data_IF_440106866087
#
_entry.id   IF_440106866087
#
_cell.length_a   1.000
_cell.length_b   1.000
_cell.length_c   1.000
_cell.angle_alpha   90.00
_cell.angle_beta   90.00
_cell.angle_gamma   90.00
#
_symmetry.space_group_name_H-M   'P 1'
#
loop_
_entity.id
_entity.type
_entity.pdbx_description
1 polymer ?
#
# COMPACT_ATOMS: atom_id res chain seq x y z
N UNK A 1 26.19 19.54 -8.30
CA UNK A 1 25.68 18.00 -9.37
C UNK A 1 24.85 17.72 -9.68
N UNK A 2 23.89 18.02 -10.59
CA UNK A 2 22.32 18.22 -11.06
C UNK A 2 21.72 17.02 -10.68
N UNK A 3 20.79 16.82 -9.97
CA UNK A 3 19.59 15.90 -9.44
C UNK A 3 19.22 15.83 -10.84
N UNK A 4 19.28 14.56 -11.14
CA UNK A 4 18.70 14.42 -12.74
C UNK A 4 17.48 14.19 -12.28
N UNK A 5 16.28 15.28 -12.17
CA UNK A 5 15.04 14.68 -11.81
C UNK A 5 14.48 13.53 -12.84
N UNK A 6 13.85 12.34 -12.37
CA UNK A 6 14.18 11.29 -13.48
C UNK A 6 12.46 11.68 -13.57
N UNK A 7 12.39 12.37 -15.08
CA UNK A 7 11.00 12.30 -15.68
C UNK A 7 9.84 10.97 -15.02
N UNK A 8 9.06 11.51 -14.69
CA UNK A 8 7.62 10.80 -13.92
C UNK A 8 7.02 9.91 -14.64
N UNK A 9 7.60 8.79 -15.23
CA UNK A 9 6.66 8.21 -15.57
C UNK A 9 6.00 6.99 -14.96
N UNK A 10 5.12 6.88 -15.25
CA UNK A 10 3.98 5.76 -14.32
C UNK A 10 4.22 4.71 -15.09
N UNK A 11 4.71 3.60 -14.68
CA UNK A 11 4.71 1.76 -15.03
C UNK A 11 3.72 1.68 -14.91
N UNK A 12 2.56 1.19 -15.90
CA UNK A 12 1.46 0.19 -15.62
C UNK A 12 1.64 -1.02 -16.11
N UNK A 13 1.56 -1.56 -15.08
CA UNK A 13 1.33 -3.22 -15.09
C UNK A 13 0.08 -4.17 -14.29
N UNK A 14 0.12 -5.08 -14.40
CA UNK A 14 -1.05 -5.94 -14.81
C UNK A 14 -1.67 -6.77 -12.92
N UNK A 15 -0.63 -6.91 -12.35
CA UNK A 15 -0.22 -7.22 -10.96
C UNK A 15 0.70 -7.48 -10.03
N UNK A 16 1.14 -7.24 -8.97
CA UNK A 16 2.70 -7.51 -8.53
C UNK A 16 2.38 -8.10 -7.15
N UNK A 17 3.37 -8.89 -7.25
CA UNK A 17 3.67 -10.16 -6.25
C UNK A 17 4.95 -10.19 -5.90
N UNK A 18 4.74 -11.00 -4.77
CA UNK A 18 6.02 -11.92 -4.24
C UNK A 18 7.74 -12.60 -5.13
N UNK A 19 7.11 -12.55 -6.28
CA UNK A 19 8.06 -12.68 -7.38
C UNK A 19 8.20 -11.95 -8.61
N UNK A 20 7.71 -10.88 -8.64
CA UNK A 20 7.85 -9.61 -9.51
C UNK A 20 8.01 -8.69 -8.93
N UNK A 21 7.97 -8.18 -7.02
CA UNK A 21 8.03 -6.75 -6.98
C UNK A 21 9.11 -6.20 -6.87
N UNK A 22 10.47 -7.15 -7.27
CA UNK A 22 11.88 -6.43 -7.15
C UNK A 22 12.21 -5.72 -7.86
N UNK A 23 11.37 -5.85 -9.00
CA UNK A 23 11.72 -5.64 -10.53
C UNK A 23 11.28 -3.81 -10.44
N UNK A 24 10.58 -3.71 -9.11
CA UNK A 24 9.58 -2.31 -9.24
C UNK A 24 10.21 -1.53 -8.25
N UNK A 25 10.92 -1.57 -7.52
CA UNK A 25 11.53 -0.85 -6.24
C UNK A 25 12.23 0.25 -6.99
N UNK A 26 11.71 1.45 -6.00
CA UNK A 26 11.68 2.70 -6.29
C UNK A 26 11.38 3.33 -7.55
N UNK A 27 10.20 2.41 -8.11
CA UNK A 27 10.11 2.52 -9.25
C UNK A 27 8.35 3.41 -8.83
N UNK A 28 7.69 4.57 -9.64
CA UNK A 28 5.93 5.01 -9.32
C UNK A 28 5.73 3.98 -10.37
N UNK A 29 4.55 2.87 -9.98
CA UNK A 29 3.82 2.22 -10.23
C UNK A 29 2.47 2.23 -10.26
N UNK A 30 1.19 2.27 -11.37
CA UNK A 30 -0.31 1.53 -11.32
C UNK A 30 -0.42 0.17 -11.16
N UNK A 31 -1.30 -0.49 -10.62
CA UNK A 31 -1.75 -1.41 -10.93
C UNK A 31 -3.08 -1.95 -11.12
N UNK A 32 -3.45 -2.08 -12.59
CA UNK A 32 -4.94 -2.11 -12.72
C UNK A 32 -5.46 -3.70 -12.27
N UNK A 33 -5.11 -5.02 -11.57
CA UNK A 33 -4.95 -5.39 -11.08
C UNK A 33 -4.84 -5.62 -9.03
N UNK A 34 -4.18 -6.53 -8.85
CA UNK A 34 -4.24 -7.39 -7.35
C UNK A 34 -2.51 -6.75 -7.26
N UNK A 35 -2.48 -6.42 -5.90
CA UNK A 35 -0.68 -6.53 -5.36
C UNK A 35 -0.85 -7.07 -3.97
N UNK A 36 -0.01 -8.27 -4.19
CA UNK A 36 0.31 -8.63 -3.15
C UNK A 36 1.78 -9.27 -2.50
N UNK A 37 1.98 -7.76 -1.28
CA UNK A 37 3.10 -8.18 -0.96
C UNK A 37 3.12 -8.76 0.46
N UNK A 38 2.49 -10.15 1.02
CA UNK A 38 1.96 -10.45 2.35
C UNK A 38 3.23 -11.17 2.64
N UNK A 39 3.84 -10.86 3.91
CA UNK A 39 4.55 -12.00 4.18
C UNK A 39 6.30 -11.95 3.97
N UNK A 40 7.00 -10.84 3.42
CA UNK A 40 7.99 -10.56 3.11
C UNK A 40 9.35 -9.94 4.00
N UNK A 41 8.90 -10.17 4.66
CA UNK A 41 9.72 -9.52 5.97
C UNK A 41 9.80 -7.87 5.63
N UNK A 42 9.09 -7.11 5.07
CA UNK A 42 9.20 -5.62 4.72
C UNK A 42 9.27 -4.71 5.92
N UNK A 43 9.65 -3.81 6.04
CA UNK A 43 9.60 -2.94 7.15
C UNK A 43 9.42 -1.40 6.16
N UNK A 44 9.38 -1.61 5.51
CA UNK A 44 8.75 -0.53 4.42
C UNK A 44 8.22 -0.98 2.94
N UNK A 45 7.16 -0.39 2.37
CA UNK A 45 6.42 -0.50 0.80
C UNK A 45 7.57 -0.27 -0.13
N UNK A 46 8.67 -0.82 -0.66
CA UNK A 46 9.47 0.09 -1.34
C UNK A 46 9.28 0.02 -2.96
N UNK A 47 8.42 -0.14 -3.09
CA UNK A 47 7.61 0.23 -4.74
C UNK A 47 6.48 1.62 -4.13
N UNK A 48 6.41 2.85 -5.35
CA UNK A 48 6.00 4.13 -4.77
C UNK A 48 4.43 3.85 -5.78
N UNK A 49 3.19 3.35 -5.29
CA UNK A 49 1.86 3.07 -5.73
C UNK A 49 1.31 4.60 -5.89
N UNK A 50 0.67 4.58 -7.15
CA UNK A 50 -0.21 5.54 -7.08
C UNK A 50 -1.76 5.05 -7.31
N UNK A 51 -2.10 4.17 -8.01
CA UNK A 51 -3.69 3.51 -7.50
C UNK A 51 -3.13 2.14 -7.68
N UNK A 52 -4.13 1.53 -6.98
CA UNK A 52 -4.49 -0.42 -7.72
C UNK A 52 -6.22 -0.34 -7.53
N UNK A 53 -5.96 -1.37 -9.12
CA UNK A 53 -7.45 -1.53 -9.30
C UNK A 53 -8.15 -2.75 -8.65
N UNK A 54 -7.03 -3.36 -8.35
CA UNK A 54 -7.95 -4.74 -7.54
C UNK A 54 -7.69 -4.33 -6.03
N UNK A 55 -7.30 -5.65 -5.05
CA UNK A 55 -7.05 -5.26 -3.62
C UNK A 55 -5.01 -5.38 -3.25
N UNK A 56 -4.88 -4.26 -2.37
CA UNK A 56 -3.71 -4.05 -2.24
C UNK A 56 -3.46 -4.73 -0.78
N UNK A 57 -2.41 -6.38 -0.32
CA UNK A 57 -2.36 -6.94 0.36
C UNK A 57 -1.00 -6.26 1.12
N UNK A 58 -0.71 -5.72 2.28
CA UNK A 58 0.79 -5.59 2.65
C UNK A 58 0.74 -5.96 3.67
N UNK A 59 -0.12 -7.55 4.21
CA UNK A 59 -0.01 -7.75 5.53
C UNK A 59 1.03 -8.47 6.10
N UNK A 60 0.96 -8.87 7.22
CA UNK A 60 1.96 -10.19 8.11
C UNK A 60 3.82 -9.48 7.58
N UNK A 61 3.84 -8.12 7.75
CA UNK A 61 5.34 -7.70 7.37
C UNK A 61 5.85 -7.36 8.72
N UNK A 62 6.49 -5.90 8.66
CA UNK A 62 7.12 -5.45 9.89
C UNK A 62 7.53 -4.06 9.17
N UNK A 63 5.80 -3.38 8.52
CA UNK A 63 6.10 -2.12 8.57
C UNK A 63 5.86 -1.40 9.29
N UNK A 64 6.20 -0.01 9.60
CA UNK A 64 6.22 1.26 10.64
C UNK A 64 5.19 2.20 10.23
N UNK A 65 5.37 2.26 8.62
CA UNK A 65 4.48 2.98 8.40
C UNK A 65 3.78 2.54 6.99
N UNK A 66 2.65 3.52 6.18
CA UNK A 66 2.14 2.77 5.10
C UNK A 66 2.68 3.78 3.86
N UNK A 67 3.49 4.50 3.69
CA UNK A 67 4.04 5.51 2.82
C UNK A 67 4.77 4.89 1.87
N UNK A 68 4.11 4.72 0.80
CA UNK A 68 4.55 4.06 -0.69
C UNK A 68 2.96 3.34 -0.95
N UNK A 69 2.41 3.17 -0.10
CA UNK A 69 0.89 2.67 -0.60
C UNK A 69 0.00 3.76 -1.69
N UNK A 70 -0.67 3.19 -2.43
CA UNK A 70 -1.68 3.64 -3.27
C UNK A 70 -2.09 4.74 -2.97
N UNK A 71 -2.55 5.68 -3.68
CA UNK A 71 -3.47 6.58 -3.14
C UNK A 71 -5.23 6.29 -3.05
N UNK A 72 -5.32 5.56 -4.33
CA UNK A 72 -6.71 5.02 -4.14
C UNK A 72 -6.49 3.47 -4.34
N UNK A 73 -7.84 2.56 -3.86
CA UNK A 73 -7.26 1.03 -4.35
C UNK A 73 -9.16 0.80 -4.57
N UNK A 74 -9.08 -0.08 -5.54
CA UNK A 74 -10.69 -0.24 -6.24
C UNK A 74 -11.09 -1.60 -5.28
N UNK A 75 -10.67 -2.71 -4.83
CA UNK A 75 -10.59 -3.27 -4.28
C UNK A 75 -10.71 -3.07 -2.69
N UNK A 76 -10.02 -4.40 -1.95
CA UNK A 76 -9.98 -3.87 -0.25
C UNK A 76 -8.47 -3.51 0.23
N UNK A 77 -8.10 -2.51 1.06
CA UNK A 77 -6.77 -2.58 1.25
C UNK A 77 -6.10 -3.69 2.62
N UNK A 78 -5.74 -4.23 2.53
CA UNK A 78 -4.98 -5.07 3.98
C UNK A 78 -4.26 -5.19 4.56
N UNK A 79 -3.48 -4.46 5.82
CA UNK A 79 -2.29 -3.92 6.32
C UNK A 79 -2.08 -4.84 7.84
N UNK A 80 -2.61 -5.19 7.78
CA UNK A 80 -3.01 -6.29 9.19
C UNK A 80 -1.63 -7.03 9.53
N UNK A 81 -1.79 -6.95 10.90
CA UNK A 81 -0.18 -7.68 11.77
C UNK A 81 1.31 -7.07 10.84
N UNK A 82 1.07 -5.89 11.38
CA UNK A 82 2.56 -4.90 10.96
C UNK A 82 2.72 -4.39 12.39
N UNK A 83 3.92 -3.10 12.38
CA UNK A 83 4.41 -2.34 13.13
C UNK A 83 3.62 -1.08 13.39
N UNK A 84 2.55 -0.96 12.51
CA UNK A 84 2.03 0.47 12.16
C UNK A 84 1.71 1.22 13.67
N UNK A 85 1.66 2.45 13.76
CA UNK A 85 1.93 3.03 14.99
C UNK A 85 0.52 3.87 14.90
N UNK A 86 0.38 4.78 13.45
CA UNK A 86 -0.92 5.50 12.75
C UNK A 86 -0.99 4.41 11.44
N UNK A 87 -1.68 5.46 11.08
CA UNK A 87 -1.98 5.21 9.62
C UNK A 87 -2.03 6.04 8.61
N UNK A 88 -0.81 6.93 9.24
CA UNK A 88 -0.55 7.94 8.06
C UNK A 88 0.27 7.04 6.88
N UNK A 89 0.28 7.49 5.42
CA UNK A 89 0.03 7.39 4.35
C UNK A 89 -0.12 6.10 3.79
N UNK A 90 -1.89 6.12 4.24
CA UNK A 90 -2.97 4.95 4.04
C UNK A 90 -3.62 5.63 2.69
N UNK A 91 -3.90 4.77 1.81
CA UNK A 91 -4.44 4.93 0.42
C UNK A 91 -5.63 6.47 1.36
N UNK A 92 -6.19 7.29 0.10
CA UNK A 92 -7.56 8.24 0.74
C UNK A 92 -9.18 7.34 0.45
N UNK A 93 -8.75 6.37 -0.44
CA UNK A 93 -10.14 6.17 -1.20
C UNK A 93 -9.98 4.58 -1.23
N UNK A 94 -10.76 3.48 -0.44
CA UNK A 94 -10.85 2.22 -0.75
C UNK A 94 -12.10 1.97 -1.21
N UNK A 95 -12.36 0.46 -1.79
CA UNK A 95 -13.35 0.71 -2.47
C UNK A 95 -14.18 -0.12 -1.99
N UNK A 96 -13.26 -1.30 -1.00
CA UNK A 96 -14.19 -2.26 -0.05
C UNK A 96 -13.72 -2.25 1.09
N UNK A 97 -13.31 -3.29 1.76
CA UNK A 97 -12.97 -3.02 3.22
C UNK A 97 -11.67 -2.95 3.53
N UNK A 98 -11.30 -1.94 4.75
CA UNK A 98 -9.88 -1.33 4.98
C UNK A 98 -9.16 -2.20 6.47
N UNK A 99 -8.70 -3.28 5.76
CA UNK A 99 -8.31 -3.98 7.47
C UNK A 99 -6.66 -3.76 8.26
N UNK A 100 -6.77 -3.23 9.28
CA UNK A 100 -5.43 -2.63 9.33
C UNK A 100 -5.21 -3.54 11.00
N UNK A 101 -5.94 -4.42 11.38
CA UNK A 101 -6.06 -5.32 12.47
C UNK A 101 -4.69 -6.28 13.30
N UNK A 102 -4.62 -5.54 14.42
CA UNK A 102 -3.27 -6.61 14.94
C UNK A 102 -2.12 -5.62 14.39
N UNK A 103 -2.04 -3.94 14.76
CA UNK A 103 -1.49 -3.05 14.54
C UNK A 103 -0.98 -2.72 16.22
N UNK A 104 -0.28 -1.73 16.10
CA UNK A 104 0.04 -1.05 17.87
C UNK A 104 -0.54 0.36 17.39
N UNK A 105 -1.79 0.39 16.99
CA UNK A 105 -2.25 1.56 16.64
C UNK A 105 -2.75 2.43 18.37
N UNK A 106 -2.20 3.68 18.28
CA UNK A 106 -2.81 4.21 19.16
C UNK A 106 -3.88 5.15 18.87
N UNK A 107 -4.07 5.17 17.20
CA UNK A 107 -5.46 6.03 17.30
C UNK A 107 -5.58 5.53 15.83
N UNK A 108 -6.82 5.92 14.83
CA UNK A 108 -6.89 5.49 13.67
C UNK A 108 -7.07 6.67 12.84
N UNK A 109 -6.04 8.18 13.20
CA UNK A 109 -5.79 9.18 12.45
C UNK A 109 -4.83 8.50 11.32
N UNK A 110 -5.43 9.15 10.18
CA UNK A 110 -4.74 8.56 9.01
C UNK A 110 -5.81 7.91 8.36
N UNK A 111 -6.54 7.25 8.71
CA UNK A 111 -7.19 6.39 8.13
C UNK A 111 -7.76 7.06 6.95
N UNK A 112 -8.47 5.93 5.66
CA UNK A 112 -8.90 6.26 4.59
C UNK A 112 -10.27 7.24 4.73
N UNK A 113 -9.95 8.27 4.22
CA UNK A 113 -11.56 9.40 3.71
C UNK A 113 -12.99 8.77 3.42
N UNK A 114 -12.66 7.80 2.71
CA UNK A 114 -14.11 6.61 1.95
C UNK A 114 -13.73 5.37 2.24
N UNK A 115 -14.32 4.34 2.69
CA UNK A 115 -14.25 3.13 3.18
C UNK A 115 -15.76 2.79 1.93
N UNK A 116 -15.86 1.88 1.24
CA UNK A 116 -17.16 1.35 0.37
C UNK A 116 -17.42 0.22 1.72
N UNK A 117 -16.60 -0.83 1.71
CA UNK A 117 -17.34 -1.57 3.43
C UNK A 117 -17.23 -1.32 4.19
N UNK A 118 -15.78 -2.34 5.43
CA UNK A 118 -15.90 -2.15 6.36
C UNK A 118 -14.69 -1.43 6.90
N UNK A 119 -14.72 -1.33 8.12
CA UNK A 119 -12.95 -0.50 9.02
C UNK A 119 -12.98 -1.47 9.79
N UNK A 120 -11.95 -2.19 9.84
CA UNK A 120 -11.36 -3.69 10.57
C UNK A 120 -10.16 -3.00 11.18
N UNK A 121 -9.91 -2.86 12.81
CA UNK A 121 -8.61 -1.97 13.15
C UNK A 121 -8.62 -2.76 14.68
#
# INVERSE_FOLDING_TARGET
MKEQQTNGKVIVVDHIDKDNYKEYIGKTVKVTGDVDLSGLGLTKIPINFTEVGGDFICALNELYSLKGSPSKVGGSFYCFRNKLSSLEGAPRKVGRDFNCWGNPLKSTKGKPEYIGGEFIS
#
